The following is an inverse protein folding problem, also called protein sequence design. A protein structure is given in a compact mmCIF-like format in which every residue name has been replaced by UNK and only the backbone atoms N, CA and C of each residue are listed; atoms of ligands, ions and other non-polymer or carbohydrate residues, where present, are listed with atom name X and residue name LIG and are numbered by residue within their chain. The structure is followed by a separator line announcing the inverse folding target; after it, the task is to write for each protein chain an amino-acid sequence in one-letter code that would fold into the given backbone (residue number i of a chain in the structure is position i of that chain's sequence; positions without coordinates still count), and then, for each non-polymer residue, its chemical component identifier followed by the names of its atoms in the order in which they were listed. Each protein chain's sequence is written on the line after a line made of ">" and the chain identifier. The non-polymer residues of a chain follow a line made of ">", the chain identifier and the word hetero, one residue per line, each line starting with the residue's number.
data_IF_877656647898
#
_entry.id   IF_877656647898
#
_cell.length_a   1.000
_cell.length_b   1.000
_cell.length_c   1.000
_cell.angle_alpha   90.00
_cell.angle_beta   90.00
_cell.angle_gamma   90.00
#
_symmetry.space_group_name_H-M   'P 1'
#
loop_
_entity.id
_entity.type
_entity.pdbx_description
1 polymer ?
#
# COMPACT_ATOMS: atom_id res chain seq x y z
N UNK A 1 3.48 -1.65 -1.59
CA UNK A 1 3.78 -2.66 -0.74
C UNK A 1 4.93 -2.67 -0.67
N UNK A 2 5.31 -3.14 1.01
CA UNK A 2 6.78 -3.46 1.66
C UNK A 2 6.74 -4.77 1.36
N UNK A 3 7.71 -4.86 0.64
CA UNK A 3 8.17 -6.58 0.51
C UNK A 3 8.62 -7.80 1.94
N UNK A 4 8.68 -6.57 2.57
CA UNK A 4 9.67 -7.19 3.74
C UNK A 4 8.54 -7.66 4.63
N UNK A 5 7.82 -6.61 5.12
CA UNK A 5 6.91 -6.30 6.20
C UNK A 5 5.48 -6.66 5.57
N UNK A 6 5.52 -6.56 3.98
CA UNK A 6 3.94 -7.02 3.91
C UNK A 6 3.10 -6.24 3.63
N UNK A 7 3.35 -4.66 4.73
CA UNK A 7 2.04 -3.75 4.70
C UNK A 7 2.07 -3.19 3.48
N UNK A 8 0.66 -2.64 3.66
CA UNK A 8 0.11 -1.50 2.32
C UNK A 8 0.67 -0.26 2.03
N UNK A 9 1.44 0.20 1.69
CA UNK A 9 2.17 1.54 1.76
C UNK A 9 1.29 2.89 0.77
N UNK A 10 0.88 2.16 -0.16
CA UNK A 10 0.37 3.61 -0.61
C UNK A 10 -0.78 2.65 -1.88
N UNK A 11 -1.79 2.80 -2.11
CA UNK A 11 -3.17 2.62 -2.75
C UNK A 11 -3.60 3.65 -3.65
N UNK A 12 -4.36 3.52 -4.83
CA UNK A 12 -5.20 4.36 -5.46
C UNK A 12 -6.67 3.37 -6.31
N UNK A 13 -7.68 4.02 -5.21
CA UNK A 13 -8.78 3.53 -6.37
C UNK A 13 -9.18 4.00 -7.60
N UNK A 14 -9.10 3.29 -8.80
CA UNK A 14 -9.08 4.61 -9.85
C UNK A 14 -10.10 3.48 -10.74
N UNK A 15 -10.80 4.12 -11.73
CA UNK A 15 -11.58 3.40 -13.01
C UNK A 15 -10.68 3.39 -14.30
N UNK A 16 -9.49 3.58 -13.96
CA UNK A 16 -8.46 4.08 -15.09
C UNK A 16 -7.40 3.07 -14.69
N UNK A 17 -6.50 2.35 -15.82
CA UNK A 17 -5.11 2.29 -15.36
C UNK A 17 -4.00 3.27 -15.74
N UNK A 18 -4.27 4.91 -15.64
CA UNK A 18 -3.57 5.87 -16.58
C UNK A 18 -2.31 6.05 -15.30
N UNK A 19 -1.05 6.90 -15.75
CA UNK A 19 0.28 6.77 -15.34
C UNK A 19 -0.68 8.15 -14.01
N UNK A 20 -1.58 9.07 -13.72
CA UNK A 20 -1.36 9.99 -12.78
C UNK A 20 -1.95 8.94 -11.33
N UNK A 21 -3.15 7.92 -11.38
CA UNK A 21 -3.32 6.97 -10.20
C UNK A 21 -2.44 6.67 -10.21
N UNK A 22 -1.17 5.73 -10.38
CA UNK A 22 0.09 4.97 -10.21
C UNK A 22 0.56 5.97 -9.31
N UNK A 23 1.15 7.23 -9.91
CA UNK A 23 1.83 8.67 -9.16
C UNK A 23 1.19 8.77 -8.06
N UNK A 24 -0.03 8.95 -7.66
CA UNK A 24 -0.53 8.98 -6.39
C UNK A 24 -0.85 7.86 -5.53
N UNK A 25 -0.43 6.58 -5.47
CA UNK A 25 0.02 5.16 -5.09
C UNK A 25 1.25 5.66 -4.82
N UNK A 26 1.80 5.70 -5.34
CA UNK A 26 3.72 5.84 -5.48
C UNK A 26 4.00 6.98 -4.42
N UNK A 27 3.45 8.13 -4.54
CA UNK A 27 3.87 9.32 -3.38
C UNK A 27 3.27 8.83 -2.59
N UNK A 28 2.45 8.12 -2.27
CA UNK A 28 1.48 7.87 -0.91
C UNK A 28 2.57 6.95 -0.07
N UNK A 29 3.25 5.82 -0.64
CA UNK A 29 3.61 5.08 -0.32
C UNK A 29 5.29 5.85 0.36
N UNK A 30 6.00 7.21 -0.72
CA UNK A 30 7.29 7.34 -0.45
C UNK A 30 7.23 8.67 0.47
N UNK A 31 6.02 9.15 1.04
CA UNK A 31 5.59 9.56 2.43
C UNK A 31 5.48 8.91 3.53
N UNK A 32 5.39 7.55 3.24
CA UNK A 32 6.38 6.98 4.63
C UNK A 32 7.33 6.74 5.06
N UNK A 33 8.08 7.35 4.21
CA UNK A 33 9.89 7.40 4.51
C UNK A 33 9.93 8.84 5.28
N UNK A 34 10.62 8.95 5.82
CA UNK A 34 10.96 10.07 6.91
C UNK A 34 12.10 10.89 6.22
N UNK A 35 13.21 10.12 5.51
CA UNK A 35 13.88 10.40 4.41
C UNK A 35 13.83 9.56 3.36
N UNK A 36 13.41 9.83 1.98
CA UNK A 36 13.72 9.07 1.04
C UNK A 36 15.05 8.53 0.66
N UNK A 37 14.96 7.15 0.50
CA UNK A 37 16.08 6.38 0.30
C UNK A 37 17.11 6.43 -0.93
N UNK A 38 16.70 7.33 -2.06
CA UNK A 38 17.27 7.59 -2.94
C UNK A 38 17.43 6.12 -4.13
N UNK A 39 18.47 6.14 -4.41
CA UNK A 39 18.72 4.91 -5.70
C UNK A 39 19.10 3.50 -4.63
N UNK A 40 18.83 3.65 -3.34
CA UNK A 40 18.75 2.02 -2.60
C UNK A 40 17.41 1.36 -2.25
N UNK A 41 16.29 2.62 -2.76
CA UNK A 41 14.70 2.09 -2.97
C UNK A 41 15.37 1.28 -4.69
N UNK A 42 14.19 0.08 -3.97
CA UNK A 42 14.18 -1.20 -4.99
C UNK A 42 12.61 -1.06 -5.15
N UNK A 43 12.37 -0.73 -6.37
CA UNK A 43 10.34 -0.73 -6.59
C UNK A 43 10.48 -1.99 -7.83
N UNK A 44 9.84 -2.70 -7.56
CA UNK A 44 9.59 -3.60 -8.36
C UNK A 44 7.97 -3.69 -8.56
N UNK A 45 7.95 -3.96 -9.99
CA UNK A 45 6.67 -3.58 -10.13
C UNK A 45 6.77 -5.25 -11.79
N UNK A 46 5.30 -5.14 -12.14
CA UNK A 46 4.93 -6.35 -13.43
C UNK A 46 5.14 -5.32 -14.46
N UNK A 47 5.11 -5.43 -15.78
CA UNK A 47 5.38 -5.01 -17.17
C UNK A 47 4.76 -3.77 -17.50
N UNK A 48 3.68 -3.10 -16.73
CA UNK A 48 3.28 -1.92 -16.97
C UNK A 48 3.68 -0.84 -17.43
N UNK A 49 3.83 0.12 -18.75
CA UNK A 49 4.14 1.06 -18.80
C UNK A 49 4.09 2.23 -17.73
N UNK A 50 3.10 2.21 -17.32
CA UNK A 50 2.75 3.32 -16.26
C UNK A 50 4.01 3.84 -15.24
N UNK A 51 4.39 2.54 -14.83
CA UNK A 51 5.73 2.85 -13.67
C UNK A 51 6.56 3.30 -14.29
N UNK A 52 7.81 2.86 -15.34
CA UNK A 52 8.67 3.65 -15.79
C UNK A 52 8.07 5.20 -15.79
N UNK A 53 6.89 5.70 -17.19
CA UNK A 53 7.02 6.70 -17.35
C UNK A 53 6.43 7.81 -15.78
N UNK A 54 6.04 6.88 -14.59
CA UNK A 54 6.04 7.43 -13.34
C UNK A 54 6.99 7.75 -12.63
N UNK A 55 7.93 7.23 -12.80
CA UNK A 55 9.45 7.07 -12.68
C UNK A 55 10.13 8.30 -13.45
N UNK A 56 10.43 8.70 -14.79
CA UNK A 56 10.94 9.66 -14.77
C UNK A 56 10.08 10.89 -14.53
N UNK A 57 8.64 11.19 -14.32
CA UNK A 57 8.10 12.06 -13.24
C UNK A 57 8.36 12.04 -11.67
N UNK A 58 8.47 11.36 -11.29
CA UNK A 58 9.29 12.13 -10.02
C UNK A 58 10.66 12.38 -10.12
N UNK A 59 11.43 11.70 -11.08
CA UNK A 59 12.77 12.34 -11.05
C UNK A 59 12.75 13.73 -11.74
N UNK A 60 11.92 14.09 -12.46
CA UNK A 60 11.74 15.59 -13.01
C UNK A 60 11.26 16.46 -12.30
N UNK A 61 10.11 16.14 -11.50
CA UNK A 61 9.57 16.96 -10.52
C UNK A 61 10.36 17.20 -9.15
N UNK A 62 10.24 15.46 -8.47
CA UNK A 62 10.28 15.91 -7.18
C UNK A 62 12.27 15.31 -7.03
N UNK A 63 12.68 15.60 -7.85
CA UNK A 63 14.26 15.29 -7.90
C UNK A 63 13.94 13.26 -7.31
N UNK A 64 12.96 12.62 -7.01
CA UNK A 64 13.29 11.26 -6.28
C UNK A 64 13.67 10.26 -7.39
N UNK A 65 15.16 9.99 -7.43
CA UNK A 65 14.93 8.99 -7.88
C UNK A 65 15.46 7.26 -7.56
N UNK A 66 15.27 6.37 -7.99
CA UNK A 66 14.78 4.84 -6.91
C UNK A 66 15.40 3.74 -8.10
N UNK A 67 15.65 2.87 -8.06
CA UNK A 67 15.89 1.76 -8.68
C UNK A 67 15.02 1.23 -9.29
N UNK A 68 13.84 1.23 -10.14
CA UNK A 68 12.53 0.64 -10.67
C UNK A 68 13.55 -1.00 -11.20
N UNK A 69 12.34 -2.25 -11.24
CA UNK A 69 12.89 -3.57 -11.90
C UNK A 69 11.33 -3.73 -12.25
N UNK A 70 11.09 -3.49 -13.68
CA UNK A 70 10.13 -4.56 -14.32
C UNK A 70 10.42 -6.07 -14.28
N UNK A 71 9.26 -6.74 -13.46
CA UNK A 71 9.48 -8.68 -14.00
C UNK A 71 8.33 -8.49 -15.17
N UNK A 72 8.38 -9.34 -16.63
CA UNK A 72 7.96 -9.04 -17.76
C UNK A 72 7.68 -10.26 -17.38
N UNK A 73 6.51 -10.89 -17.89
CA UNK A 73 6.19 -12.19 -18.41
C UNK A 73 5.54 -13.20 -16.61
N UNK A 74 4.94 -14.47 -17.26
CA UNK A 74 4.87 -15.69 -16.20
C UNK A 74 5.59 -16.68 -16.53
N UNK A 75 6.41 -16.93 -17.36
CA UNK A 75 7.62 -17.60 -17.47
C UNK A 75 8.94 -17.43 -16.37
N UNK A 76 9.55 -18.17 -15.76
CA UNK A 76 10.32 -17.28 -14.47
C UNK A 76 11.82 -18.00 -15.48
N UNK A 77 11.78 -17.61 -16.71
CA UNK A 77 13.16 -18.55 -17.01
C UNK A 77 14.16 -17.31 -17.57
N UNK A 78 14.18 -16.06 -17.05
CA UNK A 78 14.98 -15.18 -16.84
C UNK A 78 15.75 -14.94 -15.58
N UNK A 79 16.91 -14.74 -15.12
CA UNK A 79 17.29 -14.65 -13.84
C UNK A 79 16.45 -13.12 -13.10
N UNK A 80 15.92 -12.44 -14.02
CA UNK A 80 15.44 -11.31 -12.68
C UNK A 80 13.84 -11.55 -12.05
N UNK A 81 13.33 -12.19 -13.39
CA UNK A 81 12.13 -13.00 -12.54
C UNK A 81 12.32 -14.11 -11.80
N UNK A 82 13.37 -14.77 -11.61
CA UNK A 82 13.58 -15.83 -10.54
C UNK A 82 14.56 -14.88 -9.33
N UNK A 83 14.83 -14.08 -9.51
CA UNK A 83 15.48 -13.01 -8.31
C UNK A 83 14.11 -12.23 -7.64
N UNK A 84 13.27 -11.65 -8.24
CA UNK A 84 12.22 -11.10 -7.95
C UNK A 84 11.00 -11.93 -7.48
N UNK A 85 11.08 -13.05 -7.71
CA UNK A 85 9.76 -14.43 -7.75
C UNK A 85 8.57 -14.33 -6.35
N UNK A 86 9.88 -13.92 -5.25
CA UNK A 86 9.10 -14.34 -4.00
C UNK A 86 7.81 -12.27 -3.84
N UNK A 87 8.85 -11.57 -4.13
CA UNK A 87 7.82 -10.25 -4.11
C UNK A 87 6.89 -10.29 -4.93
N UNK A 88 6.96 -10.59 -6.23
CA UNK A 88 5.52 -11.49 -6.99
C UNK A 88 4.49 -12.01 -5.96
N UNK A 89 4.96 -12.79 -5.46
CA UNK A 89 4.16 -14.12 -4.89
C UNK A 89 3.42 -13.27 -3.69
N UNK A 90 4.31 -12.16 -3.11
CA UNK A 90 3.79 -11.46 -1.89
C UNK A 90 2.91 -10.45 -2.52
N UNK A 91 2.68 -9.87 -3.92
CA UNK A 91 1.59 -8.86 -4.01
C UNK A 91 0.69 -9.89 -4.71
N UNK A 92 1.15 -11.07 -5.39
CA UNK A 92 -0.37 -11.98 -5.53
C UNK A 92 -1.12 -12.88 -4.27
N UNK A 93 -0.39 -12.75 -3.43
CA UNK A 93 -1.25 -12.97 -2.37
C UNK A 93 -2.50 -12.09 -1.44
N UNK A 94 -1.48 -10.95 -1.45
CA UNK A 94 -2.42 -9.82 -1.06
C UNK A 94 -3.47 -10.05 -2.03
N UNK A 95 -3.51 -9.80 -3.13
CA UNK A 95 -4.50 -9.49 -4.21
C UNK A 95 -5.62 -10.53 -4.09
N UNK A 96 -5.05 -11.40 -3.88
CA UNK A 96 -5.95 -12.78 -3.38
C UNK A 96 -6.41 -12.70 -2.22
N UNK A 97 -6.28 -12.28 -1.44
CA UNK A 97 -6.57 -11.51 0.50
C UNK A 97 -7.64 -10.43 0.03
N UNK A 98 -7.12 -9.59 -1.01
CA UNK A 98 -8.14 -8.80 -1.49
C UNK A 98 -9.98 -8.96 -2.36
N UNK A 99 -9.36 -10.30 -3.14
CA UNK A 99 -10.72 -10.51 -3.69
C UNK A 99 -11.35 -11.37 -3.01
N UNK A 100 -10.62 -12.35 -2.10
CA UNK A 100 -11.97 -13.22 -1.34
C UNK A 100 -12.65 -11.98 -0.27
N UNK A 101 -12.54 -10.85 0.22
CA UNK A 101 -13.20 -9.86 0.67
C UNK A 101 -14.25 -9.16 -0.15
N UNK A 102 -13.54 -8.88 -1.40
CA UNK A 102 -14.62 -8.67 -2.14
C UNK A 102 -15.76 -9.21 -2.86
N UNK A 103 -15.23 -10.22 -3.03
CA UNK A 103 -16.62 -11.28 -3.77
C UNK A 103 -17.53 -11.46 -2.88
N UNK A 104 -17.75 -11.21 -1.44
CA UNK A 104 -18.30 -11.21 -0.16
C UNK A 104 -19.40 -10.09 -0.35
N UNK A 105 -18.94 -8.79 -1.03
CA UNK A 105 -19.64 -7.94 -1.21
C UNK A 105 -20.58 -7.26 -2.22
N UNK A 106 -20.46 -8.48 -3.54
CA UNK A 106 -21.11 -8.98 -5.06
C UNK A 106 -20.59 -7.11 -5.52
N UNK A 107 -19.43 -6.37 -5.09
CA UNK A 107 -18.98 -5.22 -5.96
C UNK A 107 -19.72 -4.21 -5.14
N UNK A 108 -19.41 -2.80 -5.83
CA UNK A 108 -19.88 -1.44 -5.10
C UNK A 108 -20.43 -0.79 -6.36
N UNK A 109 -20.95 -0.12 -5.43
CA UNK A 109 -22.50 0.74 -5.45
C UNK A 109 -22.37 2.06 -6.18
N UNK A 110 -21.01 2.15 -5.74
CA UNK A 110 -19.90 3.75 -6.36
C UNK A 110 -18.93 3.65 -6.29
N UNK A 111 -17.84 4.82 -6.79
CA UNK A 111 -16.57 4.87 -6.90
C UNK A 111 -16.15 5.39 -5.40
N UNK A 112 -16.62 6.01 -4.93
CA UNK A 112 -16.89 6.66 -3.61
C UNK A 112 -16.78 5.73 -2.42
N UNK A 113 -17.72 4.49 -2.80
CA UNK A 113 -18.07 3.06 -2.03
C UNK A 113 -16.75 2.07 -1.93
N UNK A 114 -16.35 2.32 -3.38
CA UNK A 114 -15.20 1.13 -3.85
C UNK A 114 -13.89 1.92 -3.02
N UNK A 115 -13.97 3.25 -2.99
CA UNK A 115 -12.44 3.93 -2.34
C UNK A 115 -13.02 3.92 -0.75
N UNK A 116 -13.66 4.25 -0.11
CA UNK A 116 -14.17 4.01 1.32
C UNK A 116 -13.95 2.49 1.79
N UNK A 117 -14.22 1.32 1.34
CA UNK A 117 -14.46 0.01 1.24
C UNK A 117 -12.67 -0.98 1.33
N UNK A 118 -12.44 0.25 0.32
CA UNK A 118 -10.37 -0.71 0.10
C UNK A 118 -9.74 0.47 1.07
N UNK A 119 -10.01 1.69 1.59
CA UNK A 119 -9.39 2.62 2.73
C UNK A 119 -9.83 1.52 4.00
N UNK A 120 -10.64 0.94 4.49
CA UNK A 120 -10.77 0.70 5.63
C UNK A 120 -10.28 -0.98 5.35
N UNK A 121 -10.59 -2.07 4.35
CA UNK A 121 -9.42 -2.62 4.36
C UNK A 121 -8.23 -2.69 4.36
N UNK A 122 -7.81 -1.33 4.38
CA UNK A 122 -6.35 -1.28 3.83
C UNK A 122 -5.81 -1.18 5.30
N UNK A 123 -6.99 -0.42 6.27
CA UNK A 123 -6.47 0.06 7.87
C UNK A 123 -6.81 -1.46 8.35
N UNK A 124 -7.78 -2.35 8.36
CA UNK A 124 -7.97 -3.51 8.95
C UNK A 124 -6.60 -4.62 8.40
N UNK A 125 -6.07 -4.30 7.47
CA UNK A 125 -5.14 -5.38 6.61
C UNK A 125 -3.68 -4.84 7.65
N UNK A 126 -3.44 -3.60 7.53
CA UNK A 126 -2.03 -3.28 8.48
C UNK A 126 -2.16 -3.28 9.75
N UNK A 127 -3.09 -2.96 10.53
CA UNK A 127 -3.42 -2.72 11.99
C UNK A 127 -4.00 -3.32 13.02
N UNK A 128 -5.15 -3.78 12.41
CA UNK A 128 -6.02 -5.01 12.93
C UNK A 128 -5.98 -6.25 12.28
N UNK A 129 -5.44 -6.67 11.12
CA UNK A 129 -5.46 -8.06 11.06
C UNK A 129 -4.67 -9.13 11.55
N UNK A 130 -4.67 -10.39 12.15
CA UNK A 130 -3.33 -10.91 12.84
C UNK A 130 -2.74 -11.79 11.46
N UNK A 131 -1.71 -11.88 11.75
CA UNK A 131 -0.97 -12.20 10.43
C UNK A 131 0.21 -13.70 10.34
N UNK A 132 0.06 -14.89 10.26
CA UNK A 132 0.78 -15.89 10.77
C UNK A 132 1.95 -15.62 10.66
N UNK A 133 1.82 -15.04 9.71
CA UNK A 133 4.06 -15.00 9.17
C UNK A 133 4.37 -14.02 10.20
N UNK A 134 3.50 -13.00 10.89
CA UNK A 134 3.64 -12.21 12.09
C UNK A 134 3.68 -12.25 13.48
N UNK A 135 3.80 -13.91 13.65
CA UNK A 135 3.73 -14.46 14.98
C UNK A 135 2.27 -14.03 15.39
N UNK A 136 1.13 -13.77 14.49
CA UNK A 136 -0.45 -13.67 14.57
C UNK A 136 -0.20 -12.47 15.17
N UNK A 137 0.51 -11.22 15.06
CA UNK A 137 0.14 -9.41 15.39
C UNK A 137 -0.22 -9.13 14.22
N UNK A 138 -0.18 -7.54 14.10
CA UNK A 138 -0.93 -6.92 12.93
C UNK A 138 0.49 -6.52 12.04
N UNK A 139 0.96 -5.97 11.15
CA UNK A 139 1.84 -5.42 10.22
C UNK A 139 2.55 -3.88 10.75
N UNK A 140 1.36 -3.83 11.38
CA UNK A 140 2.26 -2.20 11.67
C UNK A 140 1.31 -1.97 12.93
N UNK A 141 2.10 -2.12 14.60
CA UNK A 141 1.74 -2.47 15.62
C UNK A 141 1.43 -1.00 15.94
N UNK A 142 0.49 -0.35 16.70
CA UNK A 142 -0.07 0.84 17.72
C UNK A 142 0.09 0.43 18.83
N UNK A 143 1.01 0.94 19.60
CA UNK A 143 1.04 1.11 21.09
C UNK A 143 -0.73 0.85 22.06
N UNK A 144 -1.29 2.23 21.32
CA UNK A 144 -2.72 2.08 21.58
C UNK A 144 -3.66 1.19 21.59
N UNK A 145 -3.50 0.11 20.66
CA UNK A 145 -3.57 -1.41 20.73
C UNK A 145 -3.80 -1.99 21.37
N UNK A 146 -2.64 -2.26 21.75
CA UNK A 146 -1.83 -3.37 22.46
C UNK A 146 -2.31 -3.42 23.60
N UNK A 147 -3.51 -3.25 24.19
CA UNK A 147 -4.07 -3.24 25.61
C UNK A 147 -5.64 -3.45 25.10
N UNK A 148 -6.36 -3.59 23.89
CA UNK A 148 -7.26 -3.34 23.89
C UNK A 148 -7.63 -4.77 23.09
N UNK A 149 -8.58 -5.70 23.95
CA UNK A 149 -8.64 -6.84 23.30
C UNK A 149 -9.52 -7.26 22.27
N UNK A 150 -10.73 -6.24 22.45
CA UNK A 150 -12.23 -6.62 21.06
C UNK A 150 -12.09 -6.12 19.72
N UNK A 151 -12.31 -6.49 19.13
CA UNK A 151 -11.92 -5.57 17.44
C UNK A 151 -13.04 -4.37 17.36
N UNK A 152 -14.21 -4.33 17.90
CA UNK A 152 -14.81 -3.23 17.92
C UNK A 152 -13.95 -1.79 18.42
N UNK A 153 -13.54 -2.22 19.83
CA UNK A 153 -12.70 -0.89 20.68
C UNK A 153 -11.41 -0.84 19.63
N UNK A 154 -10.90 -2.05 18.95
CA UNK A 154 -9.79 -1.98 18.45
C UNK A 154 -10.06 -0.54 17.31
N UNK A 155 -11.12 -0.99 16.52
CA UNK A 155 -11.68 0.06 15.39
C UNK A 155 -11.99 1.66 16.23
N UNK A 156 -12.44 1.82 17.42
CA UNK A 156 -12.99 2.81 17.69
C UNK A 156 -11.62 3.51 17.55
N UNK A 157 -10.19 2.98 18.64
CA UNK A 157 -9.39 3.60 18.91
C UNK A 157 -8.89 3.63 17.54
N UNK A 158 -8.42 3.22 16.48
CA UNK A 158 -7.82 3.61 14.80
C UNK A 158 -8.81 4.34 14.77
N UNK A 159 -10.13 4.88 14.56
CA UNK A 159 -10.52 6.30 13.90
C UNK A 159 -10.61 7.24 14.62
N UNK A 160 -10.52 7.04 15.93
CA UNK A 160 -10.24 8.41 17.06
C UNK A 160 -8.78 8.77 16.74
N UNK A 161 -7.73 8.03 16.66
CA UNK A 161 -6.12 8.66 15.80
C UNK A 161 -6.58 8.82 14.79
N UNK A 162 -6.88 8.51 13.24
CA UNK A 162 -6.87 9.26 12.36
C UNK A 162 -7.55 10.55 12.32
N UNK A 163 -8.86 10.52 13.43
CA UNK A 163 -9.02 11.93 13.22
C UNK A 163 -8.66 12.77 13.76
N UNK A 164 -7.75 12.64 15.12
CA UNK A 164 -6.12 12.94 15.12
C UNK A 164 -5.43 13.73 14.28
N UNK A 165 -5.35 12.76 13.67
CA UNK A 165 -3.98 12.89 12.50
C UNK A 165 -4.58 14.37 11.85
N UNK A 166 -5.91 13.84 11.10
CA UNK A 166 -6.52 15.19 10.56
C UNK A 166 -6.39 16.51 11.12
N UNK A 167 -6.96 16.47 12.11
CA UNK A 167 -6.85 17.82 12.99
C UNK A 167 -5.56 18.45 12.73
N UNK A 168 -4.30 17.25 13.58
CA UNK A 168 -3.23 18.13 13.10
C UNK A 168 -2.72 18.40 12.39
N UNK A 169 -2.74 18.00 11.05
CA UNK A 169 -2.25 18.02 9.50
C UNK A 169 -3.08 19.36 9.05
N UNK A 170 -4.43 19.92 9.22
CA UNK A 170 -5.50 20.93 9.45
C UNK A 170 -4.55 22.24 10.03
N UNK A 171 -4.44 22.20 11.46
CA UNK A 171 -3.40 23.21 12.30
C UNK A 171 -1.80 23.63 11.92
N UNK A 172 -1.68 22.52 11.15
CA UNK A 172 -0.20 22.79 10.30
C UNK A 172 0.09 23.36 9.19
N UNK A 173 -1.38 23.50 8.54
CA UNK A 173 -1.32 24.50 7.40
C UNK A 173 -1.98 25.47 7.68
N UNK A 174 -2.52 25.98 9.16
CA UNK A 174 -3.17 27.21 9.14
C UNK A 174 -1.89 28.27 9.67
N UNK A 175 -1.00 27.76 10.41
CA UNK A 175 0.45 28.10 10.73
C UNK A 175 1.39 28.86 9.93
#
# INVERSE_FOLDING_TARGET
>A
MDAIKKSILGYQVSDTRAVGPCILAMRMAFDKFSKFPGKALKFVADGYSAYPLAQQQFELEENKIFNLTQVIGLSNNDPVSTEFRWVKQVVERLNRTFKSSYRVTCGYGSDQGASYSFALWVAYYNFLRPHPYNYWRSLNELDELKSVETMPAKWQILISLGQQTILNMQEAKTS
#
